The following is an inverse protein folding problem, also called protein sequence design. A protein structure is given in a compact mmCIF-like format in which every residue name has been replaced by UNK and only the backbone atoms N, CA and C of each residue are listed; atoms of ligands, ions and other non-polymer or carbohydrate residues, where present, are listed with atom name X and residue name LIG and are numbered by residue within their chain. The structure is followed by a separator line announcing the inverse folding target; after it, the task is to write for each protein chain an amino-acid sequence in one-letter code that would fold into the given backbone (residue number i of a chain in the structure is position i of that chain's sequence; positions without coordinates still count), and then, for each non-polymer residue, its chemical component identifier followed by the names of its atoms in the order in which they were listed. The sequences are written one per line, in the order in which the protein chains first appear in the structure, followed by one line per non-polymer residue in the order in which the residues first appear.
data_IF_624362437010
#
_entry.id   IF_624362437010
#
_cell.length_a   1.000
_cell.length_b   1.000
_cell.length_c   1.000
_cell.angle_alpha   90.00
_cell.angle_beta   90.00
_cell.angle_gamma   90.00
#
_symmetry.space_group_name_H-M   'P 1'
#
loop_
_entity.id
_entity.type
_entity.pdbx_description
1 polymer ?
#
# COMPACT_ATOMS: atom_id res chain seq x y z
N UNK A 1 -10.28 -5.79 -5.27
CA UNK A 1 -10.49 -4.57 -4.14
C UNK A 1 -9.68 -4.83 -3.02
N UNK A 2 -9.38 -3.77 -3.05
CA UNK A 2 -8.18 -3.54 -1.57
C UNK A 2 -9.21 -3.70 -0.38
N UNK A 3 -8.31 -3.60 0.73
CA UNK A 3 -8.87 -3.60 1.75
C UNK A 3 -7.83 -2.63 2.54
N UNK A 4 -8.70 -1.57 3.51
CA UNK A 4 -7.87 -1.02 5.18
C UNK A 4 -6.55 -1.96 5.39
N UNK A 5 -6.62 -3.13 5.38
CA UNK A 5 -5.55 -3.82 5.94
C UNK A 5 -4.26 -3.82 5.13
N UNK A 6 -4.70 -4.16 3.55
CA UNK A 6 -4.26 -4.50 3.01
C UNK A 6 -3.27 -2.95 2.59
N UNK A 7 -4.14 -1.96 2.30
CA UNK A 7 -3.51 -0.66 1.85
C UNK A 7 -2.21 -0.47 3.38
N UNK A 8 -2.21 -0.51 4.37
CA UNK A 8 -2.25 0.02 5.50
C UNK A 8 -0.88 -0.84 5.40
N UNK A 9 -0.38 -2.12 5.41
CA UNK A 9 0.40 -2.85 5.05
C UNK A 9 1.80 -2.71 4.12
N UNK A 10 0.84 -2.28 2.80
CA UNK A 10 1.20 -1.71 1.81
C UNK A 10 2.36 -0.26 2.54
N UNK A 11 1.44 0.55 3.25
CA UNK A 11 1.68 1.66 3.97
C UNK A 11 2.90 1.55 4.52
N UNK A 12 2.98 0.83 5.56
CA UNK A 12 3.92 0.24 6.47
C UNK A 12 5.21 0.15 5.66
N UNK A 13 5.39 -0.73 4.72
CA UNK A 13 6.37 -0.48 4.01
C UNK A 13 6.90 0.01 3.21
N UNK A 14 6.21 1.40 2.73
CA UNK A 14 6.31 2.24 2.05
C UNK A 14 7.03 3.64 2.82
N UNK A 15 6.35 3.96 4.17
CA UNK A 15 7.08 4.35 5.80
C UNK A 15 8.44 3.89 5.99
N UNK A 16 8.42 2.95 5.91
CA UNK A 16 9.92 1.98 6.00
C UNK A 16 10.82 2.48 5.60
N UNK A 17 10.97 2.77 4.34
CA UNK A 17 12.21 3.31 3.22
C UNK A 17 13.03 1.88 3.10
N UNK A 18 12.76 0.64 3.97
CA UNK A 18 13.43 -0.30 3.38
C UNK A 18 13.47 -1.18 2.14
N UNK A 19 12.75 -0.77 1.39
CA UNK A 19 12.91 -1.02 -0.34
C UNK A 19 12.32 0.45 -0.99
N UNK A 20 12.30 0.00 -2.25
CA UNK A 20 11.66 0.93 -3.66
C UNK A 20 10.76 0.32 -3.67
N UNK A 21 8.96 1.01 -3.72
CA UNK A 21 7.77 0.55 -4.18
C UNK A 21 7.60 0.10 -5.75
N UNK A 22 8.62 0.15 -6.47
CA UNK A 22 8.76 -0.28 -7.70
C UNK A 22 8.95 -1.85 -7.85
N UNK A 23 10.03 -2.35 -6.55
CA UNK A 23 10.78 -3.79 -6.37
C UNK A 23 9.19 -4.53 -6.03
N UNK A 24 8.33 -4.66 -7.01
CA UNK A 24 6.93 -5.25 -5.96
C UNK A 24 7.29 -6.59 -5.30
N UNK A 25 8.12 -7.26 -5.90
CA UNK A 25 9.18 -8.63 -5.26
C UNK A 25 8.70 -8.78 -4.04
N UNK A 26 9.85 -7.68 -3.54
CA UNK A 26 10.45 -7.68 -2.45
C UNK A 26 9.22 -6.32 -1.48
N UNK A 27 8.70 -5.68 -1.97
CA UNK A 27 7.08 -5.00 -1.31
C UNK A 27 6.06 -5.97 -1.15
N UNK A 28 5.70 -7.11 -1.87
CA UNK A 28 4.69 -7.88 -1.54
C UNK A 28 5.22 -9.34 -0.63
N UNK A 29 6.23 -9.92 -0.41
CA UNK A 29 7.32 -10.18 0.40
C UNK A 29 6.94 -9.56 2.13
N UNK A 30 7.31 -8.11 2.02
CA UNK A 30 7.16 -7.40 3.01
C UNK A 30 5.43 -7.00 3.65
N UNK A 31 4.90 -6.64 2.93
CA UNK A 31 3.43 -6.35 3.30
C UNK A 31 2.31 -8.01 3.14
N UNK A 32 3.06 -9.04 2.63
CA UNK A 32 2.18 -10.02 2.49
C UNK A 32 1.10 -9.96 1.78
N UNK A 33 1.15 -8.76 0.09
CA UNK A 33 0.56 -8.96 -0.77
C UNK A 33 0.88 -9.85 -1.77
N UNK A 34 0.25 -10.05 -2.51
CA UNK A 34 0.51 -10.60 -3.98
C UNK A 34 0.73 -9.49 -5.10
N UNK A 35 1.77 -9.89 -5.93
CA UNK A 35 1.83 -9.00 -7.24
C UNK A 35 0.77 -7.71 -7.84
N UNK A 36 -0.55 -8.59 -7.85
CA UNK A 36 -1.55 -7.93 -8.28
C UNK A 36 -2.28 -6.88 -7.16
N UNK A 37 -1.98 -7.49 -6.28
CA UNK A 37 -2.76 -5.93 -4.91
C UNK A 37 -1.79 -4.77 -4.98
N UNK A 38 -0.42 -5.39 -5.16
CA UNK A 38 0.43 -4.43 -5.00
C UNK A 38 0.51 -3.66 -6.33
N UNK A 39 0.57 -3.81 -7.46
CA UNK A 39 -0.15 -3.34 -8.66
C UNK A 39 -1.29 -2.36 -8.63
N UNK A 40 -2.66 -3.04 -7.99
CA UNK A 40 -3.81 -2.54 -7.79
C UNK A 40 -3.61 -1.13 -6.52
N UNK A 41 -2.61 -1.22 -5.71
CA UNK A 41 -2.31 -0.42 -4.94
C UNK A 41 -1.68 1.04 -5.78
N UNK A 42 -0.81 0.56 -6.33
CA UNK A 42 0.34 1.64 -6.59
C UNK A 42 -0.55 2.69 -8.06
N UNK A 43 -1.46 1.55 -8.82
CA UNK A 43 -2.41 2.39 -9.60
C UNK A 43 -3.51 3.38 -9.15
N UNK A 44 -3.79 3.10 -7.93
CA UNK A 44 -5.19 3.45 -7.16
C UNK A 44 -4.61 4.55 -6.10
N UNK A 45 -3.48 4.68 -5.77
CA UNK A 45 -2.78 5.22 -4.26
C UNK A 45 -3.72 6.47 -3.72
N UNK A 46 -3.61 7.45 -4.12
CA UNK A 46 -4.42 8.25 -4.22
C UNK A 46 -5.97 8.34 -3.51
N UNK A 47 -6.82 7.73 -4.47
CA UNK A 47 -7.78 7.25 -4.13
C UNK A 47 -8.16 6.33 -2.76
N UNK A 48 -7.13 5.03 -2.93
CA UNK A 48 -6.81 4.19 -1.31
C UNK A 48 -6.23 5.44 -0.25
N UNK A 49 -5.34 5.77 -0.61
CA UNK A 49 -5.01 7.00 0.10
C UNK A 49 -5.80 7.96 1.13
N UNK A 50 -6.99 8.55 0.28
CA UNK A 50 -7.68 9.39 0.49
C UNK A 50 -9.12 8.59 1.15
N UNK A 51 -9.51 7.67 0.68
CA UNK A 51 -10.69 6.68 1.32
C UNK A 51 -10.23 6.02 2.88
N UNK A 52 -8.63 5.36 3.19
CA UNK A 52 -7.97 4.90 4.62
C UNK A 52 -7.39 5.58 5.41
N UNK A 53 -6.53 6.97 5.02
CA UNK A 53 -5.58 7.62 5.84
C UNK A 53 -6.40 8.97 6.07
N UNK A 54 -7.18 9.53 5.41
CA UNK A 54 -8.20 11.13 5.75
C UNK A 54 -9.11 11.20 6.65
N UNK A 55 -9.14 9.73 7.50
CA UNK A 55 -9.73 10.01 8.86
C UNK A 55 -8.96 11.18 9.85
N UNK A 56 -8.78 12.41 9.73
CA UNK A 56 -8.85 13.58 10.52
C UNK A 56 -8.39 14.90 10.14
N UNK A 57 -9.32 15.81 9.51
CA UNK A 57 -8.76 16.79 9.79
C UNK A 57 -10.22 17.65 10.43
N UNK A 58 -10.66 17.62 11.20
CA UNK A 58 -11.65 18.54 11.97
C UNK A 58 -11.14 19.42 13.01
#
# INVERSE_FOLDING_TARGET
MITEEQFLRYEEVRASGVTNMIDIVRVGVLSDLNRKQCLEIMSSYSNLKDKYLTKESK
#
